data_IF_654764205242
#
_entry.id   IF_654764205242
#
_cell.length_a   1.000
_cell.length_b   1.000
_cell.length_c   1.000
_cell.angle_alpha   90.00
_cell.angle_beta   90.00
_cell.angle_gamma   90.00
#
_symmetry.space_group_name_H-M   'P 1'
#
loop_
_entity.id
_entity.type
_entity.pdbx_description
1 polymer ?
#
# COMPACT_ATOMS: atom_id res chain seq x y z
N UNK A 1 -21.31 7.34 16.14
CA UNK A 1 -22.60 6.88 14.87
C UNK A 1 -23.20 7.69 13.90
N UNK A 2 -22.87 8.53 12.29
CA UNK A 2 -23.59 9.30 11.87
C UNK A 2 -24.70 9.12 11.30
N UNK A 3 -25.85 9.29 12.87
CA UNK A 3 -27.32 8.75 12.26
C UNK A 3 -27.65 10.08 11.76
N UNK A 4 -28.67 9.96 10.18
CA UNK A 4 -29.70 10.73 9.58
C UNK A 4 -30.50 11.42 11.08
N UNK A 5 -30.50 12.67 10.75
CA UNK A 5 -32.05 13.61 11.56
C UNK A 5 -33.28 13.04 11.45
N UNK A 6 -33.46 13.01 12.32
CA UNK A 6 -35.09 12.03 12.72
C UNK A 6 -35.86 12.23 11.29
N UNK A 7 -36.01 13.22 10.76
CA UNK A 7 -36.70 14.15 9.64
C UNK A 7 -36.34 13.34 8.65
N UNK A 8 -35.15 13.55 8.11
CA UNK A 8 -34.55 13.11 6.97
C UNK A 8 -34.50 11.40 6.56
N UNK A 9 -34.89 10.97 7.46
CA UNK A 9 -35.11 9.32 7.81
C UNK A 9 -36.70 9.45 6.81
N UNK A 10 -37.32 10.52 6.52
CA UNK A 10 -38.51 9.84 5.87
C UNK A 10 -38.72 10.19 4.31
N UNK A 11 -37.45 10.93 4.15
CA UNK A 11 -37.43 10.79 2.91
C UNK A 11 -36.23 9.80 2.17
N UNK A 12 -36.91 8.83 1.10
CA UNK A 12 -37.02 7.98 0.52
C UNK A 12 -35.37 8.61 -0.59
N UNK A 13 -35.47 10.10 -0.42
CA UNK A 13 -33.93 10.32 -1.33
C UNK A 13 -32.60 10.76 -0.58
N UNK A 14 -33.07 11.30 0.36
CA UNK A 14 -31.66 11.18 1.42
C UNK A 14 -31.53 9.89 1.90
N UNK A 15 -32.42 9.21 1.86
CA UNK A 15 -31.48 7.77 2.38
C UNK A 15 -30.92 7.27 1.51
N UNK A 16 -30.81 7.43 0.37
CA UNK A 16 -30.26 6.75 -1.20
C UNK A 16 -29.05 7.32 -0.84
N UNK A 17 -28.98 9.00 -1.01
CA UNK A 17 -27.87 9.23 -0.99
C UNK A 17 -26.78 9.33 -0.09
N UNK A 18 -27.43 9.33 1.43
CA UNK A 18 -26.52 9.02 2.29
C UNK A 18 -25.35 7.55 2.22
N UNK A 19 -26.51 6.71 1.30
CA UNK A 19 -25.94 4.98 1.68
C UNK A 19 -24.87 4.69 0.16
N UNK A 20 -25.59 5.97 -0.37
CA UNK A 20 -24.20 6.08 -1.83
C UNK A 20 -23.04 6.25 -0.98
N UNK A 21 -23.12 7.35 -0.51
CA UNK A 21 -21.53 7.73 0.08
C UNK A 21 -21.03 7.43 1.42
N UNK A 22 -21.82 6.69 1.91
CA UNK A 22 -21.55 5.57 2.68
C UNK A 22 -20.73 4.34 2.18
N UNK A 23 -21.25 3.82 1.23
CA UNK A 23 -20.69 2.97 0.18
C UNK A 23 -19.77 2.65 -0.37
N UNK A 24 -19.37 4.05 -1.09
CA UNK A 24 -18.55 5.00 -1.69
C UNK A 24 -17.19 4.69 -0.37
N UNK A 25 -17.30 5.69 0.54
CA UNK A 25 -16.37 5.61 1.56
C UNK A 25 -15.89 4.58 2.10
N UNK A 26 -16.78 3.38 2.18
CA UNK A 26 -16.12 1.58 3.09
C UNK A 26 -15.65 1.53 1.66
N UNK A 27 -16.18 1.22 0.75
CA UNK A 27 -15.35 0.69 -0.73
C UNK A 27 -13.99 1.20 -0.82
N UNK A 28 -13.92 2.63 -0.83
CA UNK A 28 -12.68 3.45 -0.53
C UNK A 28 -11.98 3.28 0.19
N UNK A 29 -11.78 2.79 1.54
CA UNK A 29 -11.81 2.70 2.79
C UNK A 29 -10.81 1.09 3.05
N UNK A 30 -11.44 -0.11 2.52
CA UNK A 30 -11.21 -1.42 1.80
C UNK A 30 -9.91 -1.55 1.02
N UNK A 31 -10.18 -0.66 -0.12
CA UNK A 31 -9.16 -0.74 -1.73
C UNK A 31 -7.85 -0.55 -0.79
N UNK A 32 -7.74 0.88 -0.09
CA UNK A 32 -6.90 1.48 0.77
C UNK A 32 -6.14 0.51 1.26
N UNK A 33 -6.71 -0.40 2.36
CA UNK A 33 -6.44 -1.36 3.10
C UNK A 33 -5.88 -2.23 2.95
N UNK A 34 -6.02 -2.56 1.87
CA UNK A 34 -5.55 -3.56 0.65
C UNK A 34 -4.25 -3.58 -0.18
N UNK A 35 -4.62 -2.25 -0.57
CA UNK A 35 -3.13 -2.08 -1.16
C UNK A 35 -2.30 -1.29 -0.28
N UNK A 36 -2.51 -1.19 1.26
CA UNK A 36 -1.49 -0.78 2.15
C UNK A 36 -0.58 -2.17 3.23
N UNK A 37 -1.94 -3.17 2.97
CA UNK A 37 -1.85 -4.53 3.00
C UNK A 37 -0.98 -5.36 2.52
N UNK A 38 -1.03 -5.29 1.31
CA UNK A 38 -0.15 -6.09 -0.29
C UNK A 38 1.46 -4.91 0.15
N UNK A 39 1.65 -3.66 -0.18
CA UNK A 39 2.50 -2.89 0.00
C UNK A 39 3.30 -3.51 1.52
N UNK A 40 2.81 -3.68 2.45
CA UNK A 40 3.33 -4.23 3.60
C UNK A 40 4.11 -5.37 3.17
N UNK A 41 3.26 -6.30 2.94
CA UNK A 41 3.93 -7.74 2.41
C UNK A 41 5.06 -8.03 1.72
N UNK A 42 5.04 -7.18 0.83
CA UNK A 42 5.68 -7.05 -0.07
C UNK A 42 7.50 -6.21 0.58
N UNK A 43 7.04 -5.50 1.16
CA UNK A 43 7.84 -4.99 2.36
C UNK A 43 8.89 -5.66 3.35
N UNK A 44 7.77 -6.97 3.79
CA UNK A 44 8.09 -7.83 4.44
C UNK A 44 9.42 -8.74 4.19
N UNK A 45 8.99 -8.95 2.77
CA UNK A 45 10.03 -10.39 1.65
C UNK A 45 10.57 -9.34 0.96
N UNK A 46 11.26 -8.29 1.42
CA UNK A 46 11.83 -7.04 0.31
C UNK A 46 13.87 -8.12 0.81
N UNK A 47 13.89 -8.37 2.51
CA UNK A 47 15.38 -8.08 2.51
C UNK A 47 15.62 -10.02 2.04
N UNK A 48 14.92 -11.13 1.95
CA UNK A 48 14.94 -11.94 1.53
C UNK A 48 15.17 -11.98 -0.40
N UNK A 49 14.60 -10.97 -0.82
CA UNK A 49 15.00 -10.90 -2.32
C UNK A 49 16.17 -9.92 -2.58
N UNK A 50 17.03 -9.02 -1.38
CA UNK A 50 17.82 -8.58 -1.67
C UNK A 50 19.23 -9.99 -1.66
N UNK A 51 19.08 -10.35 -0.40
CA UNK A 51 20.12 -11.70 0.01
C UNK A 51 19.55 -12.80 -1.28
N UNK A 52 18.96 -13.10 -2.00
CA UNK A 52 19.02 -14.34 -3.26
C UNK A 52 19.69 -12.97 -4.49
N UNK A 53 19.37 -12.02 -4.37
CA UNK A 53 20.04 -11.31 -5.63
C UNK A 53 21.43 -11.36 -5.42
N UNK A 54 21.99 -10.85 -4.28
CA UNK A 54 23.55 -10.64 -3.74
C UNK A 54 24.15 -12.27 -3.61
N UNK A 55 23.44 -13.47 -3.09
CA UNK A 55 24.15 -14.66 -3.13
C UNK A 55 24.17 -14.74 -4.60
N UNK A 56 23.11 -14.21 -5.87
CA UNK A 56 23.16 -14.69 -7.51
C UNK A 56 24.42 -14.41 -7.78
N UNK A 57 25.11 -12.79 -7.41
CA UNK A 57 25.74 -12.26 -7.72
C UNK A 57 27.05 -12.31 -7.10
N UNK A 58 27.69 -12.72 -5.82
CA UNK A 58 28.80 -12.60 -4.87
C UNK A 58 28.94 -14.39 -5.15
N UNK A 59 30.06 -15.04 -5.02
CA UNK A 59 30.46 -16.68 -5.30
C UNK A 59 30.21 -17.21 -3.84
N UNK A 60 29.39 -18.44 -3.88
CA UNK A 60 29.14 -19.05 -2.69
C UNK A 60 29.32 -19.53 -1.14
N UNK A 61 30.54 -18.86 -1.25
CA UNK A 61 31.07 -18.87 0.07
C UNK A 61 31.24 -17.73 1.44
N UNK A 62 30.70 -16.69 -0.01
CA UNK A 62 30.48 -15.29 1.20
C UNK A 62 29.18 -15.29 1.42
N UNK A 63 28.43 -15.58 0.44
CA UNK A 63 26.91 -15.77 0.83
C UNK A 63 26.56 -16.28 2.07
N UNK A 64 27.12 -17.59 2.39
CA UNK A 64 26.64 -18.18 3.48
C UNK A 64 27.19 -18.07 5.04
N UNK A 65 28.35 -17.21 5.12
CA UNK A 65 28.12 -16.36 6.02
C UNK A 65 27.79 -15.04 6.48
N UNK A 66 27.05 -14.26 5.05
CA UNK A 66 26.30 -13.04 5.27
C UNK A 66 25.15 -14.14 5.74
N UNK A 67 24.35 -15.33 5.36
CA UNK A 67 23.27 -15.46 6.06
C UNK A 67 23.43 -15.82 7.43
N UNK A 68 24.22 -16.83 7.88
CA UNK A 68 24.44 -16.94 9.14
C UNK A 68 24.91 -15.42 10.23
N UNK A 69 25.03 -14.37 10.01
CA UNK A 69 25.13 -13.20 10.57
C UNK A 69 23.68 -12.66 10.07
N UNK A 70 22.70 -12.91 8.76
CA UNK A 70 21.23 -12.40 8.58
C UNK A 70 20.26 -13.13 9.84
N UNK A 71 20.45 -14.61 10.49
CA UNK A 71 19.70 -15.04 11.46
C UNK A 71 19.62 -14.54 12.55
N UNK A 72 20.83 -13.56 13.11
CA UNK A 72 20.92 -13.01 13.98
C UNK A 72 20.58 -11.50 14.05
N UNK A 73 20.73 -11.26 12.28
CA UNK A 73 19.97 -9.82 11.65
C UNK A 73 18.67 -9.70 11.58
N UNK A 74 17.85 -10.76 11.71
CA UNK A 74 16.25 -10.73 11.09
C UNK A 74 15.66 -9.87 12.20
N UNK A 75 16.15 -9.42 13.55
CA UNK A 75 15.69 -8.82 14.78
C UNK A 75 16.28 -7.31 14.20
N UNK A 76 17.89 -7.01 13.48
CA UNK A 76 17.97 -5.78 13.51
C UNK A 76 17.96 -5.46 12.47
N UNK A 77 18.69 -6.14 11.44
CA UNK A 77 17.99 -5.55 9.58
C UNK A 77 16.40 -5.46 9.46
N UNK A 78 15.67 -6.06 10.11
CA UNK A 78 13.86 -5.75 9.83
C UNK A 78 13.89 -4.14 9.91
N UNK A 79 14.46 -3.57 11.01
CA UNK A 79 14.48 -2.01 11.42
C UNK A 79 14.99 -1.51 10.05
N UNK A 80 16.30 -1.48 10.08
CA UNK A 80 17.24 -1.06 9.16
C UNK A 80 16.34 -0.84 7.72
N UNK A 81 16.19 -2.17 7.01
CA UNK A 81 15.16 -2.07 6.01
C UNK A 81 13.89 -1.60 5.83
N UNK A 82 12.92 -1.18 6.83
CA UNK A 82 12.08 -0.44 7.30
C UNK A 82 12.63 1.01 7.28
N UNK A 83 13.52 1.15 7.96
CA UNK A 83 14.32 2.37 7.93
C UNK A 83 14.19 3.24 6.51
N UNK A 84 15.28 2.33 5.51
CA UNK A 84 15.48 2.79 4.41
C UNK A 84 14.38 2.76 3.29
N UNK A 85 13.61 2.10 3.62
CA UNK A 85 12.30 1.81 3.12
C UNK A 85 11.61 2.62 3.01
N UNK A 86 11.31 4.07 4.21
CA UNK A 86 10.92 4.81 4.77
C UNK A 86 11.71 6.33 4.13
N UNK A 87 13.08 6.00 3.86
CA UNK A 87 13.95 7.33 3.23
C UNK A 87 13.84 7.00 1.91
N UNK A 88 13.71 6.12 1.08
CA UNK A 88 13.15 5.92 -0.04
C UNK A 88 11.74 6.12 -0.10
N UNK A 89 11.16 5.68 0.15
CA UNK A 89 9.48 6.42 -0.07
C UNK A 89 9.55 7.91 0.16
N UNK A 90 10.12 8.29 1.38
CA UNK A 90 9.74 10.04 1.51
C UNK A 90 10.75 10.87 0.47
N UNK A 91 11.63 9.90 -0.02
CA UNK A 91 13.01 10.30 -1.13
C UNK A 91 11.90 10.47 -2.21
N UNK A 92 10.98 9.69 -2.74
CA UNK A 92 10.20 9.64 -3.58
C UNK A 92 9.53 10.35 -3.81
N UNK A 93 8.76 11.52 -3.17
CA UNK A 93 8.25 12.68 -3.13
C UNK A 93 8.88 13.35 -3.68
N UNK A 94 10.45 13.46 -3.92
CA UNK A 94 11.17 14.49 -4.68
C UNK A 94 11.24 14.13 -5.88
N UNK A 95 11.14 13.01 -6.11
CA UNK A 95 11.25 11.88 -7.66
C UNK A 95 10.06 12.32 -8.05
N UNK A 96 8.90 12.43 -8.21
CA UNK A 96 7.74 11.67 -8.59
C UNK A 96 6.85 12.98 -8.81
N UNK A 97 6.74 13.34 -9.35
CA UNK A 97 5.19 14.34 -8.92
C UNK A 97 3.63 13.80 -8.94
N UNK A 98 3.87 13.66 -7.67
CA UNK A 98 2.64 12.75 -7.11
C UNK A 98 1.48 13.32 -7.63
N UNK A 99 0.84 14.43 -7.65
CA UNK A 99 0.05 14.96 -8.21
C UNK A 99 -0.51 15.05 -9.54
N UNK A 100 0.37 14.23 -10.24
CA UNK A 100 0.14 13.43 -12.03
C UNK A 100 0.01 12.15 -11.30
N UNK A 101 0.50 11.47 -10.66
CA UNK A 101 0.66 10.09 -10.38
C UNK A 101 -0.93 9.68 -10.04
N UNK A 102 -1.80 10.62 -8.80
CA UNK A 102 -2.58 10.22 -8.59
C UNK A 102 -3.81 10.56 -9.57
N UNK A 103 -3.70 11.75 -10.32
CA UNK A 103 -4.62 12.34 -11.59
C UNK A 103 -5.11 10.83 -12.51
N UNK A 104 -3.46 10.33 -12.77
CA UNK A 104 -3.65 9.25 -13.44
C UNK A 104 -4.17 7.92 -13.25
N UNK A 105 -4.11 7.58 -11.65
CA UNK A 105 -4.82 6.49 -11.28
C UNK A 105 -6.07 6.91 -11.09
N UNK A 106 -6.68 8.01 -10.89
CA UNK A 106 -7.78 8.37 -10.25
C UNK A 106 -8.81 8.26 -12.09
N UNK A 107 -8.51 9.09 -13.02
CA UNK A 107 -8.86 8.52 -14.49
C UNK A 107 -8.59 7.20 -15.01
N UNK A 108 -7.73 6.45 -15.05
CA UNK A 108 -7.66 4.78 -15.04
C UNK A 108 -8.82 4.60 -14.36
N UNK A 109 -8.76 4.43 -12.66
CA UNK A 109 -10.28 3.96 -12.19
C UNK A 109 -11.31 4.55 -12.60
N UNK A 110 -11.35 5.52 -13.26
CA UNK A 110 -12.94 5.80 -13.97
C UNK A 110 -13.03 5.15 -14.83
N UNK A 111 -11.67 4.76 -15.86
CA UNK A 111 -12.30 4.79 -17.10
C UNK A 111 -12.48 3.13 -17.02
N UNK A 112 -11.77 2.29 -15.96
CA UNK A 112 -11.91 0.69 -15.69
C UNK A 112 -13.57 0.89 -15.04
N UNK A 113 -13.96 1.36 -14.72
CA UNK A 113 -15.44 1.63 -13.97
C UNK A 113 -16.59 2.06 -15.04
N UNK A 114 -16.27 2.91 -16.21
CA UNK A 114 -16.91 3.23 -17.27
C UNK A 114 -16.73 2.06 -18.72
N UNK A 115 -15.63 1.04 -18.37
CA UNK A 115 -16.22 -0.18 -19.15
C UNK A 115 -17.09 -1.52 -18.98
N UNK A 116 -17.28 -1.19 -17.52
CA UNK A 116 -17.97 -2.09 -16.83
C UNK A 116 -19.77 -1.61 -17.07
N UNK A 117 -20.13 -0.74 -18.13
CA UNK A 117 -21.46 0.10 -18.33
C UNK A 117 -22.15 -0.48 -20.05
#
# INVERSE_FOLDING_TARGET
>A
ASMLPGDARRDPEYVRQFNNVLNGHIAHLIGVMALVALTTAIALEFDDFLISTVSALSGGQWAGQVKESLELQLTYGKVISAGLFLIVVAGMRFVLPWQRVTGMVETAFLRFSSTDN
#
